data_IF_463738315312
#
_entry.id   IF_463738315312
#
_cell.length_a   1.000
_cell.length_b   1.000
_cell.length_c   1.000
_cell.angle_alpha   90.00
_cell.angle_beta   90.00
_cell.angle_gamma   90.00
#
_symmetry.space_group_name_H-M   'P 1'
#
loop_
_entity.id
_entity.type
_entity.pdbx_description
1 polymer ?
#
# COMPACT_ATOMS: atom_id res chain seq x y z
N UNK A 1 -19.01 26.06 2.19
CA UNK A 1 -17.95 24.76 2.47
C UNK A 1 -18.50 23.54 1.95
N UNK A 2 -17.24 23.57 0.98
CA UNK A 2 -17.54 21.50 0.50
C UNK A 2 -16.98 20.90 1.50
N UNK A 3 -17.84 19.89 1.70
CA UNK A 3 -17.70 18.61 2.75
C UNK A 3 -16.32 18.21 2.96
N UNK A 4 -16.14 18.79 4.00
CA UNK A 4 -14.25 18.11 4.48
C UNK A 4 -14.10 17.06 4.75
N UNK A 5 -14.43 16.19 3.14
CA UNK A 5 -13.36 14.93 2.85
C UNK A 5 -12.04 14.91 2.80
N UNK A 6 -12.16 13.85 4.15
CA UNK A 6 -10.29 14.27 3.85
C UNK A 6 -9.84 13.15 2.98
N UNK A 7 -8.44 13.42 2.30
CA UNK A 7 -7.99 13.27 0.76
C UNK A 7 -7.96 11.50 1.18
N UNK A 8 -7.50 11.08 1.91
CA UNK A 8 -7.85 9.47 2.73
C UNK A 8 -8.99 9.38 2.33
N UNK A 9 -9.58 9.44 2.69
CA UNK A 9 -11.33 8.80 2.70
C UNK A 9 -11.65 8.78 0.88
N UNK A 10 -11.27 9.61 -0.30
CA UNK A 10 -11.42 9.54 -1.58
C UNK A 10 -10.19 8.07 -1.99
N UNK A 11 -9.20 8.08 -1.45
CA UNK A 11 -8.28 7.13 -1.88
C UNK A 11 -9.27 5.44 -1.22
N UNK A 12 -9.50 5.50 -0.42
CA UNK A 12 -10.07 4.42 0.29
C UNK A 12 -11.32 3.89 -0.18
N UNK A 13 -12.19 4.81 -0.82
CA UNK A 13 -13.26 4.73 -2.03
C UNK A 13 -12.77 4.31 -2.97
N UNK A 14 -11.83 5.13 -3.84
CA UNK A 14 -10.64 4.15 -4.92
C UNK A 14 -10.54 3.07 -5.11
N UNK A 15 -9.53 2.42 -3.94
CA UNK A 15 -9.36 1.18 -3.39
C UNK A 15 -10.46 0.13 -3.22
N UNK A 16 -12.12 0.33 -2.76
CA UNK A 16 -13.05 -0.05 -2.90
C UNK A 16 -13.79 -0.30 -3.87
N UNK A 17 -13.97 0.41 -5.18
CA UNK A 17 -14.09 0.53 -6.54
C UNK A 17 -13.26 -0.32 -7.28
N UNK A 18 -12.12 -0.58 -7.21
CA UNK A 18 -10.80 -1.34 -7.81
C UNK A 18 -10.96 -2.71 -7.29
N UNK A 19 -12.06 -2.77 -6.30
CA UNK A 19 -11.79 -4.24 -5.72
C UNK A 19 -11.16 -5.14 -4.72
N UNK A 20 -10.68 -4.07 -4.04
CA UNK A 20 -9.37 -4.07 -2.96
C UNK A 20 -9.85 -3.45 -1.30
N UNK A 21 -10.24 -4.76 -0.43
CA UNK A 21 -10.37 -4.42 0.41
C UNK A 21 -9.07 -3.57 1.64
N UNK A 22 -9.76 -2.92 2.45
CA UNK A 22 -8.65 -2.04 3.40
C UNK A 22 -8.75 -1.99 4.63
N UNK A 23 -7.69 -1.69 5.42
CA UNK A 23 -7.85 -1.75 6.96
C UNK A 23 -6.92 -0.41 7.06
N UNK A 24 -6.77 0.52 8.24
CA UNK A 24 -5.98 1.44 8.74
C UNK A 24 -6.00 1.19 10.67
N UNK A 25 -4.76 1.21 10.80
CA UNK A 25 -4.62 1.35 12.00
C UNK A 25 -3.48 2.44 12.75
N UNK A 26 -3.58 2.99 13.51
CA UNK A 26 -2.76 3.76 14.44
C UNK A 26 -1.94 3.02 15.40
N UNK A 27 -0.50 3.47 15.14
CA UNK A 27 0.78 2.74 16.29
C UNK A 27 1.50 4.21 16.92
N UNK A 28 1.75 3.64 18.30
CA UNK A 28 3.13 4.20 18.74
C UNK A 28 4.22 3.70 18.30
N UNK A 29 5.69 4.51 17.52
CA UNK A 29 6.82 4.03 17.39
C UNK A 29 7.58 3.84 18.89
N UNK A 30 8.81 3.60 18.92
CA UNK A 30 10.01 3.65 19.64
C UNK A 30 10.15 4.87 20.58
N UNK A 31 9.86 5.78 19.19
CA UNK A 31 10.43 7.56 19.88
C UNK A 31 9.34 7.89 20.18
N UNK A 32 7.93 7.49 20.34
CA UNK A 32 6.51 7.51 20.75
C UNK A 32 5.94 8.59 20.25
N UNK A 33 6.24 8.58 18.42
CA UNK A 33 5.42 9.10 17.27
C UNK A 33 4.40 8.57 16.91
N UNK A 34 3.21 9.09 16.68
CA UNK A 34 2.39 8.17 15.96
C UNK A 34 2.14 7.98 14.86
N UNK A 35 2.24 6.72 13.87
CA UNK A 35 2.49 6.11 12.47
C UNK A 35 1.24 5.22 12.67
N UNK A 36 0.68 5.36 11.43
CA UNK A 36 -0.55 5.19 10.74
C UNK A 36 0.15 3.68 9.56
N UNK A 37 -0.31 2.55 9.74
CA UNK A 37 -0.40 1.55 9.20
C UNK A 37 -1.64 1.70 7.80
N UNK A 38 -1.53 1.47 6.67
CA UNK A 38 -2.52 1.24 5.74
C UNK A 38 -1.97 0.34 4.93
N UNK A 39 -3.28 -0.45 4.59
CA UNK A 39 -3.23 -2.23 4.50
C UNK A 39 -4.35 -2.29 3.37
N UNK A 40 -3.95 -2.90 2.01
CA UNK A 40 -5.14 -3.08 0.91
C UNK A 40 -5.47 -4.27 0.63
N UNK A 41 -5.79 -5.16 0.65
CA UNK A 41 -5.54 -6.80 0.05
C UNK A 41 -6.85 -7.38 -0.52
N UNK A 42 -6.80 -7.89 -1.42
CA UNK A 42 -7.63 -8.02 -2.71
C UNK A 42 -7.57 -9.56 -2.56
N UNK A 43 -8.59 -10.58 -3.35
CA UNK A 43 -8.84 -12.31 -3.37
C UNK A 43 -8.29 -13.07 -4.37
N UNK A 44 -6.92 -12.04 -5.23
CA UNK A 44 -5.64 -12.54 -5.61
C UNK A 44 -4.61 -13.07 -4.84
N UNK A 45 -4.76 -12.86 -3.49
CA UNK A 45 -3.36 -13.24 -2.98
C UNK A 45 -2.76 -11.95 -2.83
N UNK A 46 -2.91 -10.82 -3.78
CA UNK A 46 -2.48 -9.53 -3.53
C UNK A 46 -2.18 -8.81 -2.37
N UNK A 47 -1.30 -8.66 -1.40
CA UNK A 47 -0.97 -7.26 -0.42
C UNK A 47 -0.33 -6.79 0.04
N UNK A 48 -0.99 -4.83 -0.14
CA UNK A 48 -0.09 -4.36 -0.08
C UNK A 48 -0.08 -3.44 1.60
N UNK A 49 1.31 -2.83 1.89
CA UNK A 49 1.15 -1.96 3.66
C UNK A 49 2.21 -1.47 3.07
N UNK A 50 1.60 0.19 3.69
CA UNK A 50 2.70 1.20 3.84
C UNK A 50 2.60 1.42 5.61
N UNK A 51 3.19 2.73 5.94
CA UNK A 51 3.26 3.28 7.07
C UNK A 51 3.61 4.45 6.80
N UNK A 52 3.21 5.17 7.70
CA UNK A 52 3.90 7.10 8.02
C UNK A 52 3.37 7.81 9.13
N UNK A 53 3.96 8.99 9.39
CA UNK A 53 3.20 9.72 10.26
C UNK A 53 2.23 10.12 10.12
N UNK A 54 1.91 10.50 8.59
CA UNK A 54 0.57 10.85 8.18
C UNK A 54 -0.67 10.14 8.05
N UNK A 55 -1.78 9.58 8.59
CA UNK A 55 -2.84 8.89 7.79
C UNK A 55 -2.76 9.02 6.53
N UNK A 56 -2.97 10.35 5.99
CA UNK A 56 -2.97 10.43 4.50
C UNK A 56 -1.67 9.99 3.34
N UNK A 57 -0.79 10.28 4.35
CA UNK A 57 1.02 10.01 3.73
C UNK A 57 0.50 8.22 3.04
N UNK A 58 0.32 7.40 4.17
CA UNK A 58 0.10 6.41 4.10
C UNK A 58 -1.19 5.69 3.10
N UNK A 59 -1.88 6.40 3.28
CA UNK A 59 -2.67 5.86 1.94
C UNK A 59 -2.71 6.55 0.20
N UNK A 60 -1.18 7.48 0.11
CA UNK A 60 -0.68 7.96 -0.63
C UNK A 60 0.37 7.07 -1.28
N UNK A 61 1.11 6.33 -0.76
CA UNK A 61 2.25 5.30 -0.72
C UNK A 61 1.65 3.94 -0.93
N UNK A 62 0.46 3.72 -0.42
CA UNK A 62 -0.42 2.42 -0.47
C UNK A 62 -1.29 2.14 -2.00
N UNK A 63 -1.70 3.78 -2.21
CA UNK A 63 -2.10 3.40 -3.70
C UNK A 63 -0.89 3.70 -4.58
N UNK A 64 0.09 4.26 -4.70
CA UNK A 64 1.09 4.29 -5.27
C UNK A 64 1.79 2.82 -5.59
N UNK A 65 2.13 1.75 -4.93
CA UNK A 65 2.67 0.64 -4.85
C UNK A 65 1.33 0.20 -5.61
N UNK A 66 0.34 0.48 -5.49
CA UNK A 66 -0.75 -0.82 -6.12
C UNK A 66 -0.77 -0.27 -7.13
N UNK A 67 -0.47 0.99 -7.99
CA UNK A 67 -0.44 1.60 -9.66
C UNK A 67 0.48 1.06 -9.45
N UNK A 68 1.86 1.08 -9.16
CA UNK A 68 2.65 0.53 -10.02
C UNK A 68 3.06 -0.61 -10.08
N UNK A 69 2.31 -1.60 -8.86
CA UNK A 69 2.05 -3.10 -9.35
C UNK A 69 1.48 -3.42 -10.58
N UNK A 70 -0.06 -3.27 -10.73
CA UNK A 70 -0.89 -3.58 -11.36
C UNK A 70 -0.59 -2.21 -13.08
N UNK A 71 0.59 -1.73 -13.19
CA UNK A 71 0.87 -1.75 -13.92
C UNK A 71 1.79 -2.75 -14.72
N UNK A 72 1.20 -3.39 -16.12
CA UNK A 72 1.84 -4.73 -16.92
C UNK A 72 3.04 -4.02 -16.85
N UNK A 73 3.98 -5.13 -16.79
CA UNK A 73 5.47 -5.10 -17.36
C UNK A 73 5.23 -5.01 -18.48
N UNK A 74 4.92 -3.84 -19.48
CA UNK A 74 5.32 -4.18 -21.22
C UNK A 74 5.70 -4.98 -21.62
N UNK A 75 5.39 -5.95 -22.17
CA UNK A 75 6.23 -7.21 -22.93
C UNK A 75 7.71 -7.12 -22.92
N UNK A 76 8.73 -7.21 -22.29
CA UNK A 76 9.89 -7.92 -22.36
C UNK A 76 10.19 -9.00 -21.33
N UNK A 77 10.28 -10.05 -21.21
CA UNK A 77 10.80 -10.74 -20.58
C UNK A 77 12.31 -10.98 -20.46
N UNK A 78 12.12 -10.70 -18.70
CA UNK A 78 13.51 -10.99 -18.12
C UNK A 78 12.98 -12.34 -17.06
N UNK A 79 13.09 -13.77 -17.25
CA UNK A 79 13.51 -14.64 -16.44
C UNK A 79 14.56 -14.24 -15.89
N UNK A 80 14.44 -14.03 -14.65
CA UNK A 80 15.42 -13.85 -13.45
C UNK A 80 15.19 -15.25 -13.07
N UNK A 81 16.53 -16.03 -13.61
CA UNK A 81 16.88 -17.16 -12.28
C UNK A 81 17.34 -17.08 -11.38
N UNK A 82 16.00 -17.51 -10.44
CA UNK A 82 16.73 -17.41 -9.52
C UNK A 82 18.01 -19.01 -8.53
N UNK A 83 18.85 -18.87 -9.67
CA UNK A 83 20.37 -19.21 -9.15
C UNK A 83 20.38 -19.12 -7.06
N UNK A 84 19.98 -19.83 -6.71
CA UNK A 84 20.67 -20.63 -5.43
C UNK A 84 21.59 -19.55 -5.16
N UNK A 85 22.10 -18.72 -4.28
CA UNK A 85 22.78 -19.18 -2.89
C UNK A 85 22.44 -18.23 -1.17
N UNK A 86 22.22 -18.84 -0.52
CA UNK A 86 22.32 -18.59 0.88
C UNK A 86 23.44 -17.57 1.48
N UNK A 87 23.05 -16.90 2.11
CA UNK A 87 23.81 -15.93 3.32
C UNK A 87 22.90 -14.60 3.35
N UNK A 88 22.50 -14.83 4.90
CA UNK A 88 22.84 -14.97 6.42
C UNK A 88 22.66 -13.93 7.50
N UNK A 89 22.00 -14.57 8.20
CA UNK A 89 21.32 -12.77 9.05
C UNK A 89 20.34 -11.57 8.81
#
# INVERSE_FOLDING_TARGET
>A
MPPSVKYWEIIADNLSKARWSWDSISAIDSNGRTIWIADAHRGDGKRFVSDAEEKLRAFLELESAIRAAECPEDCEGREIKLDTLSRGW
#
